data_IF_847521035728
#
_entry.id   IF_847521035728
#
_cell.length_a   1.000
_cell.length_b   1.000
_cell.length_c   1.000
_cell.angle_alpha   90.00
_cell.angle_beta   90.00
_cell.angle_gamma   90.00
#
_symmetry.space_group_name_H-M   'P 1'
#
loop_
_entity.id
_entity.type
_entity.pdbx_description
1 polymer ?
#
# COMPACT_ATOMS: atom_id res chain seq x y z
N UNK A 1 15.23 54.65 -17.74
CA UNK A 1 16.96 54.31 -18.22
C UNK A 1 16.57 52.98 -18.22
N UNK A 2 16.32 52.15 -19.27
CA UNK A 2 17.42 51.84 -20.38
C UNK A 2 18.32 51.38 -19.59
N UNK A 3 19.07 49.89 -20.33
CA UNK A 3 18.80 49.23 -21.77
C UNK A 3 19.34 47.75 -21.07
N UNK A 4 18.66 46.47 -21.73
CA UNK A 4 18.87 45.90 -22.88
C UNK A 4 20.28 45.27 -23.31
N UNK A 5 20.25 43.95 -23.54
CA UNK A 5 21.10 43.19 -24.37
C UNK A 5 20.76 41.55 -24.37
N UNK A 6 20.70 40.97 -25.80
CA UNK A 6 20.28 39.69 -25.87
C UNK A 6 21.37 39.18 -26.57
N UNK A 7 20.98 37.52 -26.82
CA UNK A 7 21.62 37.12 -27.65
C UNK A 7 20.66 35.48 -28.16
N UNK A 8 20.21 35.53 -29.15
CA UNK A 8 19.62 34.39 -29.44
C UNK A 8 20.40 33.31 -30.26
N UNK A 9 20.20 31.68 -30.26
CA UNK A 9 20.62 31.20 -31.14
C UNK A 9 18.97 29.91 -31.88
N UNK A 10 19.12 29.79 -32.99
CA UNK A 10 18.24 29.63 -34.23
C UNK A 10 18.69 28.24 -34.26
N UNK A 11 17.85 27.22 -34.29
CA UNK A 11 18.06 25.82 -35.17
C UNK A 11 16.62 25.50 -36.20
N UNK A 12 17.14 25.75 -37.35
CA UNK A 12 15.96 25.55 -38.31
C UNK A 12 16.05 24.36 -39.27
N UNK A 13 15.50 23.14 -39.01
CA UNK A 13 14.74 22.67 -40.35
C UNK A 13 15.12 21.38 -40.93
N UNK A 14 14.80 20.38 -40.88
CA UNK A 14 13.62 20.37 -42.20
C UNK A 14 12.83 18.81 -42.03
N UNK A 15 11.50 18.94 -42.64
CA UNK A 15 11.03 18.14 -43.68
C UNK A 15 10.77 16.97 -43.82
N UNK A 16 9.44 16.00 -43.78
CA UNK A 16 8.83 16.27 -44.56
C UNK A 16 7.62 15.33 -44.80
N UNK A 17 6.39 15.37 -45.24
CA UNK A 17 5.20 14.54 -46.03
C UNK A 17 5.01 13.09 -45.91
N UNK A 18 3.90 11.93 -45.57
CA UNK A 18 2.54 12.13 -46.01
C UNK A 18 1.85 11.17 -45.02
N UNK A 19 0.36 11.05 -44.97
CA UNK A 19 -0.70 11.27 -45.81
C UNK A 19 -1.06 10.35 -45.78
N UNK A 20 -2.88 10.63 -45.65
CA UNK A 20 -3.58 9.19 -45.79
C UNK A 20 -3.78 8.53 -45.31
N UNK A 21 -5.12 7.53 -45.08
CA UNK A 21 -6.49 7.80 -44.71
C UNK A 21 -7.68 6.91 -44.40
N UNK A 22 -8.31 7.41 -43.46
CA UNK A 22 -9.82 6.92 -42.78
C UNK A 22 -9.73 5.43 -43.48
N UNK A 23 -10.01 4.53 -42.90
CA UNK A 23 -11.09 3.07 -42.78
C UNK A 23 -11.39 1.95 -43.93
N UNK A 24 -12.21 1.19 -43.14
CA UNK A 24 -12.30 -0.23 -41.83
C UNK A 24 -12.67 -1.43 -42.57
N UNK A 25 -12.42 -2.46 -41.71
CA UNK A 25 -13.01 -3.79 -41.87
C UNK A 25 -12.20 -4.38 -41.86
N UNK A 26 -12.20 -5.60 -40.18
CA UNK A 26 -12.89 -6.63 -40.06
C UNK A 26 -12.65 -7.47 -38.94
N UNK A 27 -13.21 -7.26 -37.70
CA UNK A 27 -13.22 -7.99 -36.56
C UNK A 27 -13.05 -9.75 -36.42
N UNK A 28 -12.20 -10.39 -35.98
CA UNK A 28 -12.63 -10.64 -34.88
C UNK A 28 -12.17 -10.43 -33.43
N UNK A 29 -13.32 -10.54 -32.38
CA UNK A 29 -12.94 -10.84 -31.20
C UNK A 29 -12.31 -11.84 -30.56
N UNK A 30 -11.09 -11.04 -29.91
CA UNK A 30 -10.55 -11.60 -28.38
C UNK A 30 -9.72 -10.70 -28.02
N UNK A 31 -10.65 -9.72 -26.98
CA UNK A 31 -10.04 -9.23 -26.07
C UNK A 31 -8.96 -10.36 -25.30
N UNK A 32 -8.34 -10.70 -24.59
CA UNK A 32 -7.60 -11.77 -23.58
C UNK A 32 -8.26 -10.92 -22.41
N UNK A 33 -9.22 -11.25 -22.02
CA UNK A 33 -10.10 -10.83 -20.83
C UNK A 33 -8.38 -10.56 -19.77
N UNK A 34 -8.55 -9.60 -19.59
CA UNK A 34 -7.64 -9.08 -18.27
C UNK A 34 -7.79 -9.90 -17.30
N UNK A 35 -7.52 -11.39 -17.11
CA UNK A 35 -7.21 -12.17 -15.56
C UNK A 35 -6.38 -11.64 -14.77
N UNK A 36 -7.15 -10.20 -14.33
CA UNK A 36 -6.31 -10.17 -13.19
C UNK A 36 -6.66 -10.96 -11.99
N UNK A 37 -6.67 -11.85 -12.32
CA UNK A 37 -6.46 -13.20 -11.23
C UNK A 37 -4.52 -12.44 -10.58
N UNK A 38 -4.76 -11.36 -9.44
CA UNK A 38 -3.78 -11.13 -8.84
C UNK A 38 -2.92 -12.22 -8.51
N UNK A 39 -2.06 -12.75 -9.42
CA UNK A 39 -1.02 -14.00 -9.38
C UNK A 39 -0.17 -12.84 -8.29
N UNK A 40 -0.68 -13.75 -6.73
CA UNK A 40 0.19 -13.63 -5.43
C UNK A 40 1.12 -14.49 -5.50
N UNK A 41 2.16 -12.68 -5.46
CA UNK A 41 3.42 -12.89 -6.14
C UNK A 41 3.87 -13.39 -4.53
N UNK A 42 4.18 -14.75 -4.58
CA UNK A 42 4.61 -15.64 -3.53
C UNK A 42 6.60 -15.19 -3.41
N UNK A 43 6.17 -13.74 -3.14
CA UNK A 43 7.74 -13.25 -3.36
C UNK A 43 8.25 -13.08 -1.21
N UNK A 44 9.28 -14.06 -1.40
CA UNK A 44 10.10 -14.29 -0.46
C UNK A 44 9.95 -14.35 1.10
N UNK A 45 9.42 -15.68 0.72
CA UNK A 45 8.56 -15.74 2.74
C UNK A 45 9.90 -16.72 3.45
N UNK A 46 11.08 -16.75 2.43
CA UNK A 46 11.99 -17.86 3.04
C UNK A 46 12.24 -18.10 3.93
N UNK A 47 12.52 -16.88 4.78
CA UNK A 47 13.55 -16.72 6.29
C UNK A 47 12.54 -16.36 7.47
N UNK A 48 11.45 -17.05 7.31
CA UNK A 48 10.75 -17.43 8.19
C UNK A 48 10.24 -18.01 8.59
N UNK A 49 10.11 -19.03 10.17
CA UNK A 49 9.36 -19.91 9.93
C UNK A 49 7.47 -19.79 10.02
N UNK A 50 6.56 -20.86 9.90
CA UNK A 50 5.50 -21.03 10.06
C UNK A 50 4.77 -20.58 11.59
N UNK A 51 5.58 -20.48 12.68
CA UNK A 51 4.67 -20.21 14.19
C UNK A 51 5.01 -18.66 13.66
N UNK A 52 6.46 -17.73 14.05
CA UNK A 52 6.41 -17.13 13.23
C UNK A 52 5.68 -15.71 12.64
N UNK A 53 5.61 -16.97 11.39
CA UNK A 53 4.67 -16.17 9.91
C UNK A 53 3.00 -16.12 10.74
N UNK A 54 2.76 -16.89 11.21
CA UNK A 54 1.06 -16.67 11.91
C UNK A 54 1.00 -15.91 13.25
N UNK A 55 1.97 -15.87 14.24
CA UNK A 55 2.30 -14.81 15.18
C UNK A 55 2.23 -13.27 14.52
N UNK A 56 2.90 -13.33 13.43
CA UNK A 56 2.71 -11.62 12.78
C UNK A 56 1.46 -11.45 11.99
N UNK A 57 0.82 -12.89 11.43
CA UNK A 57 -0.32 -12.38 10.50
C UNK A 57 -1.56 -11.90 12.40
N UNK A 58 -1.53 -12.74 12.62
CA UNK A 58 -2.58 -12.46 13.84
C UNK A 58 -2.29 -11.04 14.91
N UNK A 59 -0.95 -10.74 15.00
CA UNK A 59 -0.83 -9.36 15.24
C UNK A 59 -0.87 -8.26 14.05
N UNK A 60 -0.84 -8.37 13.11
CA UNK A 60 -1.81 -7.50 11.85
C UNK A 60 -2.89 -7.43 12.03
N UNK A 61 -3.19 -8.72 12.03
CA UNK A 61 -4.79 -8.56 11.67
C UNK A 61 -5.49 -7.97 13.03
N UNK A 62 -4.99 -8.14 14.02
CA UNK A 62 -5.13 -7.60 15.91
C UNK A 62 -5.44 -5.93 15.64
N UNK A 63 -3.79 -5.55 15.51
CA UNK A 63 -3.51 -4.20 14.89
C UNK A 63 -4.77 -3.46 13.93
N UNK A 64 -4.69 -3.97 12.87
CA UNK A 64 -5.67 -3.60 12.01
C UNK A 64 -7.24 -3.75 12.29
N UNK A 65 -7.82 -4.63 13.15
CA UNK A 65 -8.95 -4.43 13.64
C UNK A 65 -8.98 -3.12 14.76
N UNK A 66 -8.45 -3.17 15.83
CA UNK A 66 -8.23 -1.86 16.51
C UNK A 66 -8.21 -0.67 15.66
N UNK A 67 -7.22 -0.24 15.18
CA UNK A 67 -7.50 0.46 13.70
C UNK A 67 -8.90 0.96 13.27
N UNK A 68 -9.68 -0.09 12.59
CA UNK A 68 -10.93 0.41 12.41
C UNK A 68 -11.91 0.23 13.39
N UNK A 69 -11.75 0.57 14.94
CA UNK A 69 -12.77 0.84 15.63
C UNK A 69 -13.11 2.18 15.90
N UNK A 70 -13.47 3.01 14.41
CA UNK A 70 -13.70 4.32 14.27
C UNK A 70 -14.59 4.97 15.66
N UNK A 71 -15.96 4.25 15.70
CA UNK A 71 -16.80 4.72 16.57
C UNK A 71 -16.44 4.96 18.30
N UNK A 72 -14.94 4.39 17.96
CA UNK A 72 -14.53 4.60 19.69
C UNK A 72 -14.13 5.94 19.63
N UNK A 73 -14.26 6.67 20.92
CA UNK A 73 -13.76 7.68 21.44
C UNK A 73 -11.91 7.90 21.12
N UNK A 74 -11.37 8.80 21.13
CA UNK A 74 -10.07 8.76 20.46
C UNK A 74 -9.07 8.03 22.07
N UNK A 75 -9.34 7.95 22.97
CA UNK A 75 -8.63 7.96 23.69
C UNK A 75 -8.74 6.10 23.94
N UNK A 76 -9.72 5.28 24.08
CA UNK A 76 -10.14 4.37 23.82
C UNK A 76 -9.65 3.33 22.83
N UNK A 77 -9.78 3.85 21.36
CA UNK A 77 -9.26 3.61 20.40
C UNK A 77 -7.89 3.56 20.56
N UNK A 78 -6.84 4.27 20.57
CA UNK A 78 -5.35 4.92 21.37
C UNK A 78 -4.94 3.59 22.13
N UNK A 79 -5.56 3.46 23.55
CA UNK A 79 -5.39 2.30 24.54
C UNK A 79 -5.71 1.00 23.75
N UNK A 80 -6.09 0.85 22.82
CA UNK A 80 -6.60 -0.55 21.97
C UNK A 80 -5.10 -0.34 21.12
N UNK A 81 -4.99 0.28 19.73
CA UNK A 81 -3.95 0.45 19.20
C UNK A 81 -2.68 0.40 19.46
N UNK A 82 -2.45 1.83 20.42
CA UNK A 82 -0.57 1.89 21.07
C UNK A 82 0.21 0.77 21.27
N UNK A 83 -0.51 -0.20 22.18
CA UNK A 83 0.53 -1.76 22.77
C UNK A 83 0.64 -2.09 21.55
N UNK A 84 0.31 -2.19 20.41
CA UNK A 84 0.69 -3.28 19.34
C UNK A 84 1.97 -2.25 18.13
N UNK A 85 1.91 -1.10 18.23
CA UNK A 85 2.82 -0.27 17.75
C UNK A 85 4.29 -0.29 17.89
N UNK A 86 5.01 -0.32 17.39
CA UNK A 86 6.45 0.25 17.06
C UNK A 86 6.39 1.62 17.86
N UNK A 87 7.46 2.06 18.44
CA UNK A 87 7.74 3.75 19.36
C UNK A 87 7.19 4.45 17.43
N UNK A 88 7.92 4.87 16.47
CA UNK A 88 7.98 5.38 15.38
C UNK A 88 6.64 5.14 15.03
N UNK A 89 5.91 4.23 14.92
CA UNK A 89 4.43 4.12 14.65
C UNK A 89 3.40 4.85 15.53
N UNK A 90 3.77 4.91 17.09
CA UNK A 90 3.32 5.89 18.02
C UNK A 90 2.99 6.92 17.31
N UNK A 91 4.65 7.86 17.22
CA UNK A 91 4.38 8.94 16.97
C UNK A 91 3.85 9.35 15.67
N UNK A 92 3.61 8.24 14.75
CA UNK A 92 3.22 8.85 13.40
C UNK A 92 1.44 8.30 13.43
N UNK A 93 0.94 7.83 14.58
CA UNK A 93 -0.42 7.99 15.13
C UNK A 93 -1.12 8.41 15.80
N UNK A 94 -0.55 9.05 16.69
CA UNK A 94 -0.77 9.51 18.20
C UNK A 94 -2.12 10.88 17.73
N UNK A 95 -1.91 11.40 16.57
CA UNK A 95 -2.85 12.62 16.13
C UNK A 95 -3.57 11.91 15.05
N UNK A 96 -3.84 10.83 15.16
CA UNK A 96 -4.72 10.98 14.20
C UNK A 96 -5.55 10.10 14.78
N UNK A 97 -7.09 11.00 13.67
CA UNK A 97 -8.69 11.10 13.77
C UNK A 97 -9.06 9.61 13.71
N UNK A 98 -9.46 8.56 14.54
CA UNK A 98 -10.38 7.45 14.33
C UNK A 98 -11.58 7.81 12.96
N UNK A 99 -11.83 9.01 12.61
CA UNK A 99 -13.30 8.99 11.85
C UNK A 99 -12.73 9.00 10.64
N UNK A 100 -11.38 9.53 10.21
CA UNK A 100 -10.86 9.66 9.23
C UNK A 100 -10.49 8.52 8.42
N UNK A 101 -10.09 7.52 9.36
CA UNK A 101 -9.93 5.86 8.82
C UNK A 101 -11.20 5.41 7.42
N UNK A 102 -10.82 5.36 6.23
CA UNK A 102 -12.15 4.90 5.42
C UNK A 102 -12.26 3.92 5.53
N UNK A 103 -12.03 2.67 6.06
CA UNK A 103 -12.44 1.28 6.23
C UNK A 103 -13.18 1.25 7.46
N UNK A 104 -14.37 0.00 7.43
CA UNK A 104 -14.75 -0.11 8.60
C UNK A 104 -14.88 -1.74 9.31
N UNK A 105 -14.52 -2.28 7.75
CA UNK A 105 -14.35 -4.08 8.34
C UNK A 105 -13.62 -4.54 7.55
N UNK A 106 -12.74 -5.69 8.20
CA UNK A 106 -11.83 -6.73 6.95
C UNK A 106 -12.67 -7.70 6.61
N UNK A 107 -12.75 -7.87 5.41
CA UNK A 107 -13.13 -8.72 4.37
C UNK A 107 -12.47 -9.79 3.74
N UNK A 108 -11.40 -9.80 4.20
CA UNK A 108 -10.67 -11.14 3.86
C UNK A 108 -9.28 -11.56 4.68
N UNK A 109 -8.97 -12.67 4.63
CA UNK A 109 -7.68 -13.38 5.30
C UNK A 109 -6.24 -12.68 5.29
N UNK A 110 -5.56 -12.50 6.12
CA UNK A 110 -4.19 -12.10 6.13
C UNK A 110 -3.34 -12.42 5.16
N UNK A 111 -2.98 -11.98 4.34
CA UNK A 111 -1.69 -12.41 2.96
C UNK A 111 -0.86 -12.07 3.32
N UNK A 112 0.39 -13.30 3.70
CA UNK A 112 1.98 -12.14 3.92
C UNK A 112 2.63 -12.46 2.33
N UNK A 113 3.06 -10.51 1.83
CA UNK A 113 3.10 -9.99 1.03
C UNK A 113 4.83 -10.38 0.69
N UNK A 114 6.00 -10.32 1.96
CA UNK A 114 7.01 -10.63 1.61
C UNK A 114 7.66 -10.66 3.28
N UNK A 115 8.46 -11.13 3.44
CA UNK A 115 8.87 -11.43 4.75
C UNK A 115 10.39 -11.05 4.38
N UNK A 116 10.88 -9.99 4.26
CA UNK A 116 12.43 -9.03 4.02
C UNK A 116 13.21 -9.68 4.87
N UNK A 117 13.22 -9.85 5.76
CA UNK A 117 14.06 -10.54 6.94
C UNK A 117 13.77 -11.44 8.25
N UNK A 118 13.90 -12.36 9.14
CA UNK A 118 13.62 -12.75 9.98
C UNK A 118 12.92 -11.53 11.53
N UNK A 119 13.37 -10.09 10.65
CA UNK A 119 13.07 -8.69 11.75
C UNK A 119 12.11 -8.33 11.14
N UNK A 120 11.32 -8.35 9.99
CA UNK A 120 10.26 -7.65 9.21
C UNK A 120 9.41 -8.45 8.69
N UNK A 121 8.59 -8.12 8.10
CA UNK A 121 6.94 -8.92 6.76
C UNK A 121 6.32 -8.09 6.87
N UNK A 122 5.82 -7.81 5.84
CA UNK A 122 4.77 -7.50 5.12
C UNK A 122 3.31 -8.18 5.18
N UNK A 123 2.36 -7.36 5.68
CA UNK A 123 0.96 -8.36 5.43
C UNK A 123 -0.24 -6.93 4.76
N UNK A 124 -0.88 -7.94 3.72
CA UNK A 124 -1.89 -7.27 3.07
C UNK A 124 -3.32 -7.90 3.69
N UNK A 125 -3.98 -6.76 4.06
CA UNK A 125 -5.32 -7.62 4.69
C UNK A 125 -6.31 -6.61 3.65
N UNK A 126 -7.26 -7.51 3.52
CA UNK A 126 -8.46 -7.40 2.99
C UNK A 126 -9.45 -6.26 3.57
N UNK A 127 -9.87 -5.55 3.52
CA UNK A 127 -10.81 -4.42 4.06
C UNK A 127 -12.04 -3.85 2.83
N UNK A 128 -13.23 -3.73 3.43
CA UNK A 128 -14.18 -2.90 2.21
C UNK A 128 -13.71 -1.96 1.35
N UNK A 129 -13.03 -1.39 1.77
CA UNK A 129 -12.08 -0.44 0.61
C UNK A 129 -10.87 -0.77 0.22
N UNK A 130 -10.46 -2.02 -0.25
CA UNK A 130 -9.49 -2.53 -0.59
C UNK A 130 -8.17 -2.90 0.39
N UNK A 131 -7.36 -3.52 0.14
CA UNK A 131 -6.31 -3.96 1.10
C UNK A 131 -5.11 -3.00 1.66
N UNK A 132 -5.45 -3.63 2.81
CA UNK A 132 -4.42 -2.49 4.01
C UNK A 132 -2.95 -3.11 3.67
N UNK A 133 -1.77 -2.37 3.35
CA UNK A 133 -0.89 -2.99 3.96
C UNK A 133 -0.01 -2.93 5.36
N UNK A 134 0.11 -3.69 5.96
CA UNK A 134 0.93 -3.79 7.37
C UNK A 134 2.13 -4.01 7.18
N UNK A 135 3.01 -3.31 7.69
CA UNK A 135 4.42 -3.34 8.01
C UNK A 135 4.79 -4.17 9.34
N UNK A 136 5.04 -4.99 9.84
CA UNK A 136 5.64 -5.01 11.00
C UNK A 136 6.82 -5.15 11.67
N UNK A 137 7.37 -4.73 12.62
CA UNK A 137 8.40 -4.77 12.71
C UNK A 137 9.19 -5.89 14.44
N UNK A 138 10.67 -6.09 14.45
CA UNK A 138 10.49 -6.60 15.52
C UNK A 138 12.15 -6.12 16.22
N UNK A 139 12.54 -5.91 17.34
CA UNK A 139 13.75 -5.70 17.13
C UNK A 139 15.17 -6.86 17.19
N UNK A 140 14.85 -8.15 17.61
CA UNK A 140 14.83 -9.30 17.04
C UNK A 140 14.12 -10.44 16.95
N UNK A 141 14.34 -11.74 16.38
CA UNK A 141 13.79 -12.91 16.13
C UNK A 141 13.10 -13.54 17.65
N UNK A 142 13.56 -13.08 18.95
CA UNK A 142 13.12 -13.58 19.80
C UNK A 142 11.93 -12.34 20.54
N UNK A 143 11.78 -11.34 19.55
CA UNK A 143 11.04 -10.22 20.60
C UNK A 143 9.53 -10.26 19.47
N UNK A 144 8.78 -10.19 20.16
CA UNK A 144 6.82 -10.07 19.12
C UNK A 144 7.30 -8.94 18.61
N UNK A 145 6.09 -9.44 17.41
CA UNK A 145 5.91 -8.34 16.29
C UNK A 145 5.26 -7.27 16.69
N UNK A 146 5.70 -5.95 16.39
CA UNK A 146 5.00 -4.52 16.47
C UNK A 146 4.91 -4.04 15.09
N UNK A 147 3.45 -3.55 15.25
CA UNK A 147 3.36 -2.61 13.50
C UNK A 147 4.14 -1.20 13.59
N UNK A 148 4.72 -1.43 12.63
CA UNK A 148 5.50 -0.26 12.02
C UNK A 148 4.94 0.49 11.49
N UNK A 149 4.19 0.32 10.33
CA UNK A 149 2.89 0.90 9.55
C UNK A 149 1.77 0.34 8.94
N UNK A 150 1.01 1.20 9.15
CA UNK A 150 -0.57 0.80 8.37
C UNK A 150 -0.92 1.87 7.13
N UNK A 151 -0.63 1.27 6.22
CA UNK A 151 -0.34 1.71 4.28
C UNK A 151 -1.70 2.10 4.44
N UNK A 152 -3.23 2.81 4.31
CA UNK A 152 -4.11 2.63 3.64
C UNK A 152 -4.24 2.31 1.96
N UNK A 153 -5.44 1.41 1.49
CA UNK A 153 -4.98 1.39 0.02
C UNK A 153 -4.69 2.27 -0.79
N UNK A 154 -4.29 2.91 -1.41
CA UNK A 154 -4.01 3.43 -2.81
C UNK A 154 -5.88 3.81 -2.96
N UNK A 155 -6.33 5.10 -2.24
CA UNK A 155 -7.71 5.70 -3.08
C UNK A 155 -7.37 5.61 -5.07
N UNK A 156 -7.64 4.41 -5.63
CA UNK A 156 -8.04 4.83 -6.98
C UNK A 156 -8.54 6.25 -7.12
N UNK A 157 -7.34 7.07 -7.46
CA UNK A 157 -7.65 8.82 -7.75
C UNK A 157 -8.84 8.63 -8.64
N UNK A 158 -9.36 10.00 -8.52
CA UNK A 158 -10.54 10.50 -9.82
C UNK A 158 -9.82 10.18 -11.58
#
# INVERSE_FOLDING_TARGET
MAAAMAAAIFVTMTVGCSGGEAEPGTLPAASPALSNAPTASAASADTLDDEERDAGTATAQAALKAFLQRDLPYDSWWAQLKPMLTQEAVFAYEYTDPQSVPATTITGEPLVSAAPSATQMNVLIATGVGQYMIVLYRENARAGWAVDRLTPPEQAGP
#
